data_IF_226056277157
#
_entry.id   IF_226056277157
#
_cell.length_a   1.000
_cell.length_b   1.000
_cell.length_c   1.000
_cell.angle_alpha   90.00
_cell.angle_beta   90.00
_cell.angle_gamma   90.00
#
_symmetry.space_group_name_H-M   'P 1'
#
loop_
_entity.id
_entity.type
_entity.pdbx_description
1 polymer ?
#
# COMPACT_ATOMS: atom_id res chain seq x y z
N UNK A 1 -0.11 18.47 -23.79
CA UNK A 1 1.22 17.90 -23.69
C UNK A 1 1.65 16.59 -24.59
N UNK A 2 2.51 16.23 -25.34
CA UNK A 2 2.82 15.47 -26.33
C UNK A 2 4.04 14.88 -25.30
N UNK A 3 4.38 13.37 -25.21
CA UNK A 3 5.42 12.79 -25.20
C UNK A 3 5.85 12.30 -26.58
N UNK A 4 7.11 12.34 -26.90
CA UNK A 4 7.39 11.69 -28.54
C UNK A 4 7.78 10.76 -27.50
N UNK A 5 7.49 9.49 -27.87
CA UNK A 5 8.56 8.10 -27.61
C UNK A 5 9.30 8.09 -28.65
N UNK A 6 11.14 6.99 -28.15
CA UNK A 6 11.21 7.29 -29.08
C UNK A 6 12.46 6.55 -28.57
N UNK A 7 12.34 5.00 -28.86
CA UNK A 7 13.18 3.86 -29.00
C UNK A 7 13.37 3.23 -27.29
N UNK A 8 13.57 4.09 -26.23
CA UNK A 8 14.03 4.13 -25.15
C UNK A 8 13.97 5.15 -23.91
N UNK A 9 13.81 6.15 -24.45
CA UNK A 9 14.18 7.77 -24.23
C UNK A 9 12.36 8.38 -24.12
N UNK A 10 11.88 8.71 -23.14
CA UNK A 10 11.10 9.56 -22.46
C UNK A 10 11.58 11.12 -22.52
N UNK A 11 10.58 12.14 -23.24
CA UNK A 11 11.16 13.67 -23.22
C UNK A 11 10.00 14.23 -22.07
N UNK A 12 10.25 14.74 -21.03
CA UNK A 12 9.64 15.50 -19.92
C UNK A 12 9.71 16.78 -20.46
N UNK A 13 8.37 17.92 -20.26
CA UNK A 13 8.45 19.48 -20.60
C UNK A 13 8.11 19.89 -19.52
N UNK A 14 8.72 20.73 -19.13
CA UNK A 14 8.03 22.49 -18.55
C UNK A 14 6.64 22.75 -18.89
N UNK A 15 5.60 22.61 -18.26
CA UNK A 15 4.47 23.67 -18.59
C UNK A 15 4.39 25.41 -18.02
N UNK A 16 5.80 25.18 -17.77
CA UNK A 16 6.02 26.82 -17.26
C UNK A 16 6.90 27.87 -18.36
N UNK A 17 7.88 27.32 -18.71
CA UNK A 17 9.28 27.56 -19.33
C UNK A 17 9.34 26.55 -20.64
N UNK A 18 8.74 25.35 -20.61
CA UNK A 18 9.73 24.76 -22.41
C UNK A 18 10.86 23.59 -22.14
N UNK A 19 11.28 24.41 -20.88
CA UNK A 19 12.62 23.36 -20.55
C UNK A 19 12.08 22.17 -20.73
N UNK A 20 13.23 20.96 -20.92
CA UNK A 20 13.19 19.49 -21.58
C UNK A 20 14.48 18.59 -21.14
N UNK A 21 14.27 17.89 -20.10
CA UNK A 21 15.00 16.62 -19.96
C UNK A 21 14.64 15.47 -21.16
N UNK A 22 15.50 14.58 -21.60
CA UNK A 22 15.32 13.44 -21.99
C UNK A 22 16.29 12.84 -21.92
N UNK A 23 15.59 11.19 -20.73
CA UNK A 23 16.33 10.01 -20.29
C UNK A 23 15.91 8.94 -20.45
N UNK A 24 16.44 7.68 -20.49
CA UNK A 24 15.84 6.67 -20.22
C UNK A 24 14.98 6.34 -18.97
N UNK A 25 14.10 6.47 -19.39
CA UNK A 25 13.27 5.75 -18.27
C UNK A 25 13.37 4.48 -17.68
N UNK A 26 13.67 3.44 -16.88
CA UNK A 26 13.59 2.26 -16.37
C UNK A 26 11.58 2.47 -17.24
N UNK A 27 11.83 1.27 -18.17
CA UNK A 27 10.57 1.36 -19.17
C UNK A 27 9.26 0.58 -17.71
N UNK A 28 8.86 1.64 -16.65
CA UNK A 28 7.78 1.19 -16.29
C UNK A 28 6.30 0.34 -17.18
N UNK A 29 6.13 -1.02 -17.62
CA UNK A 29 4.96 -1.06 -18.23
C UNK A 29 3.69 -0.06 -18.96
N UNK A 30 3.70 0.61 -17.66
CA UNK A 30 2.66 1.90 -17.96
C UNK A 30 3.90 3.25 -18.77
N UNK A 31 4.07 3.36 -19.96
CA UNK A 31 4.48 4.37 -20.63
C UNK A 31 4.07 5.59 -20.20
N UNK A 32 2.95 5.93 -19.48
CA UNK A 32 2.24 7.02 -18.14
C UNK A 32 2.98 6.95 -17.61
N UNK A 33 3.66 6.66 -16.57
CA UNK A 33 4.31 6.62 -15.75
C UNK A 33 5.50 6.84 -15.54
N UNK A 34 6.06 8.69 -15.39
CA UNK A 34 7.22 8.99 -15.28
C UNK A 34 8.01 9.86 -13.90
N UNK A 35 7.30 8.90 -13.05
CA UNK A 35 8.10 9.84 -11.49
C UNK A 35 9.43 9.09 -11.40
N UNK A 36 9.89 8.40 -11.67
CA UNK A 36 11.44 8.11 -12.07
C UNK A 36 12.69 8.92 -12.67
N UNK A 37 12.10 9.31 -13.77
CA UNK A 37 12.46 10.40 -14.58
C UNK A 37 12.82 11.80 -13.88
N UNK A 38 11.00 12.17 -13.68
CA UNK A 38 10.62 13.35 -12.65
C UNK A 38 11.33 13.79 -11.30
N UNK A 39 11.75 12.45 -10.36
CA UNK A 39 12.76 12.34 -9.51
C UNK A 39 14.67 12.26 -9.73
N UNK A 40 14.72 11.65 -10.58
CA UNK A 40 16.38 11.69 -11.18
C UNK A 40 16.79 12.57 -11.70
N UNK A 41 15.84 13.82 -12.05
CA UNK A 41 15.95 14.74 -12.75
C UNK A 41 15.60 16.12 -11.93
N UNK A 42 15.13 16.15 -10.60
CA UNK A 42 14.89 17.10 -10.13
C UNK A 42 13.37 17.90 -10.17
N UNK A 43 12.66 17.22 -10.97
CA UNK A 43 11.69 17.73 -11.42
C UNK A 43 10.38 17.37 -10.60
N UNK A 44 9.15 18.50 -10.75
CA UNK A 44 8.43 18.48 -10.04
C UNK A 44 7.12 17.73 -10.47
N UNK A 45 6.18 17.49 -9.96
CA UNK A 45 4.65 17.49 -10.26
C UNK A 45 4.07 16.23 -10.74
N UNK A 46 2.83 15.84 -11.95
CA UNK A 46 2.76 14.67 -12.11
C UNK A 46 3.55 13.55 -11.91
N UNK A 47 3.39 12.07 -11.14
CA UNK A 47 4.15 11.00 -11.85
C UNK A 47 3.63 10.55 -12.86
N UNK A 48 2.79 11.07 -13.52
CA UNK A 48 2.03 10.67 -14.65
C UNK A 48 3.32 11.52 -16.07
N UNK A 49 3.16 10.81 -17.40
CA UNK A 49 3.38 11.28 -18.62
C UNK A 49 2.15 12.34 -19.03
N UNK A 50 0.82 12.10 -18.40
CA UNK A 50 -0.24 13.07 -18.33
C UNK A 50 -0.08 13.76 -17.63
N UNK A 51 -0.31 15.07 -17.41
CA UNK A 51 -0.48 16.06 -15.99
C UNK A 51 0.48 17.36 -16.23
N UNK A 52 0.91 18.09 -14.54
CA UNK A 52 1.99 18.92 -14.89
C UNK A 52 3.26 18.49 -14.89
N UNK A 53 3.97 19.11 -15.25
CA UNK A 53 5.65 18.96 -14.93
C UNK A 53 6.62 19.87 -14.84
N UNK A 54 7.37 20.50 -14.30
CA UNK A 54 7.86 21.82 -13.40
C UNK A 54 9.96 21.03 -13.48
N UNK A 55 10.51 21.96 -14.36
CA UNK A 55 11.97 21.54 -14.24
C UNK A 55 12.25 22.49 -12.94
N UNK A 56 13.38 21.87 -12.56
CA UNK A 56 14.41 22.30 -10.94
C UNK A 56 14.45 23.70 -11.00
N UNK A 57 13.91 25.08 -12.05
CA UNK A 57 14.16 26.43 -12.12
C UNK A 57 12.77 27.34 -11.78
N UNK A 58 11.32 25.96 -12.59
CA UNK A 58 10.61 26.60 -12.79
C UNK A 58 9.48 25.70 -11.41
N UNK A 59 10.26 24.55 -10.81
CA UNK A 59 9.41 24.27 -9.52
C UNK A 59 9.33 25.20 -8.75
N UNK A 60 8.65 25.11 -7.40
CA UNK A 60 8.16 25.97 -6.75
C UNK A 60 9.42 25.54 -5.78
N UNK A 61 10.40 26.48 -4.79
CA UNK A 61 11.61 26.28 -4.18
C UNK A 61 11.55 24.74 -3.50
N UNK A 62 12.23 24.08 -3.57
CA UNK A 62 12.41 22.88 -2.57
C UNK A 62 12.03 23.27 -1.65
N UNK A 63 11.06 22.01 -1.15
CA UNK A 63 10.86 22.48 0.42
C UNK A 63 11.82 22.90 1.43
N UNK A 64 11.35 23.73 2.57
CA UNK A 64 12.10 23.98 3.29
C UNK A 64 12.64 22.55 4.50
N UNK A 65 13.81 21.75 4.51
CA UNK A 65 13.58 20.80 5.59
C UNK A 65 13.22 21.12 6.98
N UNK A 66 12.78 21.72 7.36
CA UNK A 66 12.56 22.57 8.44
C UNK A 66 11.05 23.00 8.52
N UNK A 67 10.48 23.20 7.43
CA UNK A 67 9.04 23.28 7.50
C UNK A 67 8.19 21.89 7.34
N UNK A 68 7.66 21.62 8.32
CA UNK A 68 6.64 20.35 8.57
C UNK A 68 5.57 20.73 7.80
N UNK A 69 5.34 21.09 7.22
CA UNK A 69 4.09 21.93 5.81
C UNK A 69 4.09 21.23 4.48
N UNK A 70 5.58 21.28 3.91
CA UNK A 70 5.24 20.75 2.64
C UNK A 70 6.59 19.80 2.46
N UNK A 71 6.21 19.09 1.06
CA UNK A 71 7.32 17.74 1.57
C UNK A 71 6.24 16.53 1.95
N UNK A 72 6.45 15.20 1.10
CA UNK A 72 5.55 14.33 1.71
C UNK A 72 4.91 13.87 3.18
N UNK A 73 3.22 13.63 2.98
CA UNK A 73 2.89 13.97 4.43
C UNK A 73 3.44 12.64 4.72
N UNK A 74 3.93 12.58 5.93
CA UNK A 74 4.52 11.36 6.58
C UNK A 74 3.44 10.65 7.01
N UNK A 75 3.64 9.22 6.26
CA UNK A 75 2.46 7.97 6.18
C UNK A 75 2.10 7.89 7.39
N UNK A 76 0.79 8.05 7.74
CA UNK A 76 0.02 7.93 9.17
C UNK A 76 -0.97 6.78 8.85
N UNK A 77 -1.01 6.06 9.75
CA UNK A 77 -2.36 5.17 10.45
C UNK A 77 -3.21 6.18 11.04
N UNK A 78 -4.54 6.17 10.43
CA UNK A 78 -4.96 6.91 10.53
C UNK A 78 -6.46 6.21 11.41
N UNK A 79 -5.89 5.03 11.82
CA UNK A 79 -6.77 3.99 12.44
C UNK A 79 -7.16 2.64 11.95
N UNK A 80 -7.47 1.96 12.56
CA UNK A 80 -8.29 0.37 12.50
C UNK A 80 -9.54 0.23 12.58
N UNK A 81 -10.33 0.58 11.37
CA UNK A 81 -11.64 0.23 11.71
C UNK A 81 -11.97 -1.22 11.64
N UNK A 82 -13.41 -1.66 11.98
CA UNK A 82 -14.08 -2.83 11.95
C UNK A 82 -15.24 -2.96 10.91
N UNK A 83 -15.30 -3.64 9.63
CA UNK A 83 -16.49 -3.83 8.86
C UNK A 83 -16.56 -5.25 8.91
N UNK A 84 -17.79 -5.62 9.05
CA UNK A 84 -18.28 -7.01 9.07
C UNK A 84 -17.38 -8.10 10.04
N UNK A 85 -16.98 -7.29 10.93
CA UNK A 85 -16.08 -8.16 12.11
C UNK A 85 -14.24 -8.57 11.26
N UNK A 86 -13.85 -8.17 10.20
CA UNK A 86 -12.77 -7.71 9.53
C UNK A 86 -12.06 -6.01 9.50
N UNK A 87 -10.71 -6.20 10.21
CA UNK A 87 -10.21 -5.02 10.17
C UNK A 87 -9.52 -4.51 8.81
N UNK A 88 -10.20 -3.14 9.01
CA UNK A 88 -9.28 -2.32 8.19
C UNK A 88 -8.47 -1.18 8.72
N UNK A 89 -7.29 -1.15 8.12
CA UNK A 89 -6.04 -0.42 8.22
C UNK A 89 -6.20 0.56 7.49
N UNK A 90 -6.59 2.09 7.47
CA UNK A 90 -6.37 3.22 6.67
C UNK A 90 -5.59 3.92 6.77
N UNK A 91 -4.54 4.10 5.62
CA UNK A 91 -3.22 4.30 5.88
C UNK A 91 -3.42 6.32 4.71
N UNK A 92 -2.90 6.91 5.40
CA UNK A 92 -2.84 8.65 4.44
C UNK A 92 -1.33 9.00 4.66
N UNK A 93 -1.33 9.84 3.31
CA UNK A 93 0.04 10.14 3.15
C UNK A 93 0.96 9.15 2.16
N UNK A 94 2.45 9.24 2.72
CA UNK A 94 3.44 8.69 1.89
C UNK A 94 4.05 7.29 2.92
N UNK A 95 3.73 6.37 2.23
CA UNK A 95 4.52 4.78 2.82
C UNK A 95 5.92 4.98 2.43
N UNK A 96 6.82 5.46 4.08
CA UNK A 96 8.36 5.50 3.81
C UNK A 96 8.80 5.05 4.92
N UNK A 97 10.11 4.99 5.02
CA UNK A 97 10.78 4.65 6.09
C UNK A 97 10.09 5.75 7.65
N UNK A 98 9.53 6.99 7.36
CA UNK A 98 9.17 7.71 8.27
C UNK A 98 7.58 7.37 9.25
N UNK A 99 7.43 6.80 8.26
CA UNK A 99 5.17 6.23 8.65
C UNK A 99 5.66 4.58 8.45
N UNK A 100 6.82 4.06 8.63
CA UNK A 100 6.78 2.91 8.90
C UNK A 100 6.47 1.88 9.60
N UNK A 101 6.94 2.80 11.12
CA UNK A 101 6.85 1.70 12.26
C UNK A 101 5.39 1.76 12.61
N UNK A 102 4.67 2.86 12.52
CA UNK A 102 3.24 2.97 12.95
C UNK A 102 2.46 2.42 12.17
N UNK A 103 3.26 1.98 10.89
CA UNK A 103 1.88 1.29 10.01
C UNK A 103 2.46 0.13 10.16
N UNK A 104 3.64 -0.78 10.68
CA UNK A 104 3.91 -2.21 11.11
C UNK A 104 3.29 -2.39 11.93
N UNK A 105 3.45 -1.26 13.19
CA UNK A 105 2.51 -2.23 14.24
C UNK A 105 1.21 -2.55 14.22
N UNK A 106 0.60 -1.51 13.63
CA UNK A 106 -0.91 -1.78 13.10
C UNK A 106 -1.52 -2.81 12.34
N UNK A 107 0.13 -3.53 11.32
CA UNK A 107 -0.53 -4.19 10.44
C UNK A 107 -0.31 -5.70 11.35
N UNK A 108 0.83 -6.02 11.95
CA UNK A 108 1.18 -6.90 12.90
C UNK A 108 0.47 -7.16 14.16
N UNK A 109 -0.38 -5.76 14.68
CA UNK A 109 -1.55 -6.21 15.67
C UNK A 109 -2.71 -6.29 15.02
N UNK A 110 -3.52 -6.09 13.94
CA UNK A 110 -4.39 -6.73 13.40
C UNK A 110 -4.47 -7.92 12.50
N UNK A 111 -3.21 -8.37 12.14
CA UNK A 111 -3.03 -9.74 11.75
C UNK A 111 -2.67 -11.10 12.85
N UNK A 112 -1.91 -10.24 14.12
CA UNK A 112 -2.53 -11.28 15.10
C UNK A 112 -3.69 -11.03 15.56
N UNK A 113 -4.68 -10.27 15.77
CA UNK A 113 -5.85 -10.58 16.42
C UNK A 113 -6.91 -10.99 15.64
N UNK A 114 -6.95 -11.32 14.35
CA UNK A 114 -8.47 -11.67 13.14
C UNK A 114 -7.24 -11.98 11.97
N UNK A 115 -6.32 -12.62 11.61
CA UNK A 115 -5.25 -13.01 10.78
C UNK A 115 -5.93 -12.27 9.54
N UNK A 116 -7.14 -11.82 8.93
CA UNK A 116 -7.35 -11.55 7.59
C UNK A 116 -7.22 -9.61 8.12
N UNK A 117 -6.69 -8.90 7.14
CA UNK A 117 -6.76 -7.71 6.88
C UNK A 117 -7.10 -6.79 5.36
N UNK A 118 -7.21 -5.80 5.54
CA UNK A 118 -7.82 -5.18 4.92
C UNK A 118 -7.14 -3.79 5.03
N UNK A 119 -6.45 -2.96 3.89
CA UNK A 119 -5.51 -2.10 3.89
C UNK A 119 -6.25 -1.22 3.11
N UNK A 120 -6.67 0.23 3.72
CA UNK A 120 -7.07 0.81 2.96
C UNK A 120 -6.00 1.96 2.59
N UNK A 121 -5.77 2.49 1.15
CA UNK A 121 -4.73 2.86 0.32
C UNK A 121 -5.13 4.49 -0.20
N UNK A 122 -6.76 4.21 -0.09
CA UNK A 122 -7.30 5.76 -0.77
C UNK A 122 -7.03 7.09 -0.68
N UNK A 123 -6.09 7.14 0.17
CA UNK A 123 -5.18 8.67 0.65
C UNK A 123 -3.83 8.44 0.84
N UNK A 124 -3.42 7.48 0.32
CA UNK A 124 -2.23 7.22 -0.40
C UNK A 124 -1.52 7.57 -1.85
N UNK A 125 -0.34 8.46 -1.26
CA UNK A 125 0.26 9.05 -2.81
C UNK A 125 1.08 8.48 -3.40
N UNK A 126 2.22 8.50 -2.09
CA UNK A 126 3.38 7.10 -2.44
C UNK A 126 3.75 6.50 -1.86
N UNK A 127 4.31 5.03 -2.33
CA UNK A 127 5.20 3.67 -1.77
C UNK A 127 6.54 3.98 -2.42
N UNK A 128 7.60 4.13 -1.32
CA UNK A 128 8.74 3.94 -1.79
C UNK A 128 9.32 2.21 -1.61
N UNK A 129 10.58 2.01 -1.76
CA UNK A 129 10.73 0.47 -1.22
C UNK A 129 10.85 -0.16 -0.31
N UNK A 130 10.66 0.77 0.98
CA UNK A 130 10.32 0.47 2.48
C UNK A 130 9.20 0.62 2.54
N UNK A 131 8.25 1.13 2.18
CA UNK A 131 6.61 0.68 2.50
C UNK A 131 6.35 -0.56 1.82
N UNK A 132 6.64 -0.56 0.65
CA UNK A 132 6.44 -2.18 -0.24
C UNK A 132 7.13 -3.21 0.74
N UNK A 133 8.35 -3.09 1.03
CA UNK A 133 8.75 -4.13 1.90
C UNK A 133 8.06 -4.65 2.88
N UNK A 134 7.12 -3.38 3.67
CA UNK A 134 6.61 -3.63 5.31
C UNK A 134 5.12 -4.06 4.19
N UNK A 135 4.81 -4.03 3.34
CA UNK A 135 3.08 -5.05 3.03
C UNK A 135 3.62 -5.81 2.23
N UNK A 136 4.81 -6.57 1.81
CA UNK A 136 4.92 -7.90 1.95
C UNK A 136 5.67 -8.80 2.86
N UNK A 137 5.79 -7.96 3.84
CA UNK A 137 6.18 -8.88 5.27
C UNK A 137 4.47 -8.92 6.00
N UNK A 138 4.11 -8.19 6.23
CA UNK A 138 2.87 -8.58 6.61
C UNK A 138 1.73 -9.18 5.70
N UNK A 139 2.08 -9.16 4.57
CA UNK A 139 1.34 -10.41 3.99
C UNK A 139 1.99 -11.77 4.00
N UNK A 140 3.18 -12.00 4.46
CA UNK A 140 4.08 -13.26 4.85
C UNK A 140 3.54 -13.92 6.17
N UNK A 141 3.31 -12.76 7.03
CA UNK A 141 2.69 -13.03 8.42
C UNK A 141 1.42 -13.67 8.56
N UNK A 142 0.55 -13.15 7.69
CA UNK A 142 -0.73 -13.29 7.48
C UNK A 142 -1.14 -14.78 6.63
N UNK A 143 -0.15 -15.14 5.60
CA UNK A 143 -0.26 -16.49 5.29
C UNK A 143 0.01 -17.35 6.01
N UNK A 144 0.96 -16.98 6.73
CA UNK A 144 1.56 -17.98 7.64
C UNK A 144 0.89 -18.54 9.05
N UNK A 145 -0.11 -17.54 8.74
CA UNK A 145 -2.02 -17.80 9.96
C UNK A 145 -2.83 -18.49 8.81
N UNK A 146 -2.48 -18.69 8.24
CA UNK A 146 -3.97 -19.36 7.01
C UNK A 146 -4.41 -18.10 6.57
N UNK A 147 -4.27 -16.69 7.07
CA UNK A 147 -4.74 -15.66 6.65
C UNK A 147 -4.70 -14.78 5.35
N UNK A 148 -5.06 -13.69 4.65
CA UNK A 148 -5.01 -12.87 3.81
C UNK A 148 -4.86 -11.37 4.19
N UNK A 149 -4.16 -10.98 3.77
CA UNK A 149 -3.56 -9.15 3.76
C UNK A 149 -4.20 -8.80 1.71
N UNK A 150 -5.59 -7.89 2.03
CA UNK A 150 -5.59 -7.64 1.05
C UNK A 150 -5.66 -5.70 0.92
N UNK A 151 -5.52 -5.34 -0.27
CA UNK A 151 -5.68 -3.79 -0.47
C UNK A 151 -6.58 -3.57 -1.46
N UNK A 152 -6.62 -2.10 -0.46
CA UNK A 152 -8.08 -1.36 -1.14
C UNK A 152 -8.03 -0.21 -1.86
N UNK A 153 -8.85 0.21 -2.57
CA UNK A 153 -8.24 1.72 -3.25
C UNK A 153 -7.69 2.54 -3.64
N UNK A 154 -6.44 1.74 -4.30
CA UNK A 154 -5.16 2.13 -4.10
C UNK A 154 -5.04 3.30 -5.81
N UNK A 155 -4.60 3.98 -5.56
CA UNK A 155 -4.77 5.32 -6.65
C UNK A 155 -3.84 4.42 -8.03
N UNK A 156 -4.30 5.07 -9.15
CA UNK A 156 -3.34 4.26 -10.09
C UNK A 156 -2.10 4.26 -10.18
N UNK A 157 -1.02 5.21 -9.60
CA UNK A 157 0.05 5.68 -9.19
C UNK A 157 0.62 4.40 -8.45
N UNK A 158 0.13 3.55 -7.43
CA UNK A 158 -0.05 2.78 -6.30
C UNK A 158 -0.09 1.72 -6.92
N UNK A 159 -0.65 1.20 -7.95
CA UNK A 159 -1.04 -0.40 -8.68
C UNK A 159 0.14 -0.49 -9.31
N UNK A 160 0.53 0.74 -10.40
CA UNK A 160 1.39 0.95 -11.73
C UNK A 160 2.59 0.31 -10.55
N UNK A 161 3.15 0.99 -9.63
CA UNK A 161 4.37 0.45 -8.52
C UNK A 161 4.15 -0.93 -8.27
N UNK A 162 2.88 -1.48 -7.80
CA UNK A 162 3.01 -2.80 -7.31
C UNK A 162 3.04 -3.83 -8.61
N UNK A 163 2.38 -3.05 -9.83
CA UNK A 163 2.90 -4.03 -11.16
C UNK A 163 4.30 -4.26 -11.52
N UNK A 164 4.86 -3.14 -11.39
CA UNK A 164 6.62 -2.75 -11.91
C UNK A 164 7.23 -3.78 -11.04
N UNK A 165 7.12 -3.37 -9.66
CA UNK A 165 7.76 -4.38 -8.56
C UNK A 165 7.40 -5.71 -8.59
N UNK A 166 6.60 -6.04 -9.37
CA UNK A 166 5.92 -7.74 -10.00
C UNK A 166 5.38 -8.35 -8.36
N UNK A 167 4.41 -7.15 -7.41
CA UNK A 167 3.91 -7.80 -6.07
C UNK A 167 2.83 -7.68 -6.12
N UNK A 168 1.86 -7.41 -7.06
CA UNK A 168 0.58 -7.30 -7.30
C UNK A 168 -0.26 -8.65 -7.34
N UNK A 169 0.81 -9.69 -7.64
CA UNK A 169 0.51 -10.96 -7.45
C UNK A 169 0.33 -11.57 -6.15
N UNK A 170 1.01 -10.61 -5.38
CA UNK A 170 1.15 -11.10 -4.41
C UNK A 170 0.18 -11.12 -3.27
N UNK A 171 -0.98 -9.86 -3.42
CA UNK A 171 -2.06 -9.05 -3.07
C UNK A 171 -3.20 -9.92 -3.78
N UNK A 172 -4.07 -9.88 -3.07
CA UNK A 172 -5.44 -9.43 -3.54
C UNK A 172 -5.86 -7.96 -3.59
N UNK A 173 -5.89 -7.23 -4.68
CA UNK A 173 -6.17 -5.73 -4.90
C UNK A 173 -7.74 -5.71 -4.92
N UNK A 174 -8.64 -4.59 -4.73
CA UNK A 174 -9.52 -4.25 -4.75
C UNK A 174 -10.40 -2.88 -4.91
N UNK A 175 -11.08 -2.24 -5.89
CA UNK A 175 -11.40 -1.02 -6.17
C UNK A 175 -12.13 -0.09 -5.15
N UNK A 176 -12.15 -0.70 -4.20
CA UNK A 176 -13.05 -0.38 -2.69
C UNK A 176 -12.91 -1.35 -1.76
N UNK A 177 -12.69 -0.78 -0.29
CA UNK A 177 -12.85 -1.02 0.86
C UNK A 177 -13.68 -2.15 1.01
N UNK A 178 -15.26 -2.12 0.33
CA UNK A 178 -16.55 -2.91 0.95
C UNK A 178 -16.34 -3.80 -0.09
N UNK A 179 -15.59 -4.26 -1.18
CA UNK A 179 -15.41 -5.16 -2.01
C UNK A 179 -14.17 -6.42 -1.64
N UNK A 180 -13.49 -5.28 -0.93
CA UNK A 180 -12.10 -6.46 -0.37
C UNK A 180 -12.75 -7.08 0.90
N UNK A 181 -13.34 -6.18 1.97
CA UNK A 181 -14.44 -6.77 2.77
C UNK A 181 -15.19 -7.77 2.85
N UNK A 182 -15.94 -7.81 1.93
CA UNK A 182 -17.00 -8.51 1.25
C UNK A 182 -16.81 -9.74 0.84
N UNK A 183 -15.27 -9.81 0.20
CA UNK A 183 -14.52 -10.92 0.12
C UNK A 183 -13.57 -11.89 1.13
N UNK A 184 -12.96 -11.17 1.74
CA UNK A 184 -12.74 -11.37 3.24
C UNK A 184 -14.02 -12.07 4.38
N UNK A 185 -14.76 -11.44 4.27
CA UNK A 185 -15.80 -11.71 5.00
C UNK A 185 -16.56 -13.36 4.57
N UNK A 186 -16.42 -13.35 3.25
CA UNK A 186 -17.09 -14.54 2.33
C UNK A 186 -16.15 -15.54 2.62
N UNK A 187 -14.64 -15.20 2.32
CA UNK A 187 -13.69 -16.38 3.16
C UNK A 187 -13.37 -17.00 4.34
N UNK A 188 -14.03 -16.13 5.41
CA UNK A 188 -14.45 -16.62 6.95
C UNK A 188 -15.15 -17.05 7.19
N UNK A 189 -16.13 -16.95 6.39
CA UNK A 189 -18.01 -17.86 6.22
C UNK A 189 -17.24 -19.15 5.56
N UNK A 190 -16.80 -19.39 4.73
CA UNK A 190 -16.48 -20.60 3.86
C UNK A 190 -15.38 -21.53 5.06
N UNK A 191 -14.31 -21.09 5.72
CA UNK A 191 -13.33 -21.45 6.63
C UNK A 191 -14.41 -22.09 7.88
N UNK A 192 -15.39 -21.16 8.68
CA UNK A 192 -16.12 -21.44 9.51
C UNK A 192 -17.21 -22.32 9.39
N UNK A 193 -17.64 -22.37 8.40
CA UNK A 193 -18.44 -23.59 7.77
C UNK A 193 -17.73 -25.38 7.81
N UNK A 194 -17.05 -25.42 7.45
CA UNK A 194 -15.83 -26.56 7.33
C UNK A 194 -15.43 -26.90 8.52
N UNK A 195 -15.77 -26.14 9.66
CA UNK A 195 -15.20 -26.35 11.16
C UNK A 195 -16.59 -26.40 12.55
N UNK A 196 -17.74 -26.38 11.46
CA UNK A 196 -19.02 -26.67 12.73
C UNK A 196 -19.50 -28.46 12.35
N UNK A 197 -18.41 -28.92 12.47
CA UNK A 197 -18.42 -30.53 13.02
C UNK A 197 -17.36 -30.89 13.85
N UNK A 198 -17.07 -30.54 15.15
CA UNK A 198 -16.37 -31.61 16.29
C UNK A 198 -17.07 -31.20 17.46
N UNK A 199 -17.88 -31.65 18.05
CA UNK A 199 -18.41 -31.90 19.46
C UNK A 199 -17.72 -31.85 20.26
N UNK A 200 -17.45 -31.34 21.22
CA UNK A 200 -16.81 -31.33 22.66
C UNK A 200 -17.09 -32.96 23.62
N UNK A 201 -16.29 -33.60 23.27
CA UNK A 201 -16.57 -35.25 23.90
C UNK A 201 -16.64 -35.15 25.62
N UNK A 202 -17.01 -35.30 26.36
CA UNK A 202 -17.54 -35.22 27.79
C UNK A 202 -16.79 -35.70 28.20
N UNK A 203 -16.00 -35.18 29.78
CA UNK A 203 -15.61 -35.80 30.51
C UNK A 203 -14.69 -36.90 31.16
N UNK A 204 -13.79 -36.22 32.18
CA UNK A 204 -13.23 -37.55 33.65
C UNK A 204 -13.00 -36.48 34.25
N UNK A 205 -13.29 -35.70 35.20
CA UNK A 205 -13.32 -36.76 36.85
C UNK A 205 -11.85 -36.31 37.50
N UNK A 206 -12.43 -35.26 38.25
CA UNK A 206 -11.52 -35.18 38.93
C UNK A 206 -11.51 -35.98 40.46
N UNK A 207 -10.43 -36.49 41.24
CA UNK A 207 -10.55 -37.48 42.71
C UNK A 207 -10.43 -36.18 43.72
N UNK A 208 -11.05 -36.65 44.86
CA UNK A 208 -10.86 -35.68 46.22
C UNK A 208 -8.98 -35.83 46.67
N UNK A 209 -9.06 -34.58 47.44
CA UNK A 209 -7.89 -34.40 47.83
C UNK A 209 -8.24 -34.77 49.12
N UNK A 210 -7.13 -35.12 49.88
CA UNK A 210 -7.55 -35.46 51.48
C UNK A 210 -6.90 -34.33 52.49
N UNK A 211 -7.60 -34.14 53.21
CA UNK A 211 -7.05 -33.53 54.38
C UNK A 211 -6.22 -34.33 55.23
N UNK A 212 -5.55 -33.26 56.13
CA UNK A 212 -4.52 -33.26 56.48
C UNK A 212 -3.76 -32.20 57.80
#
# INVERSE_FOLDING_TARGET
MTVVPDENLMTLICDACGDTVRATACVLPDAEVVWTLVSEHGWSGSPFATGPHRCPRCAPLPPDPTDPTDGGQPGEVLGIDYLEDVPVVSVAGDIDLDGGDALRAALHGAVEVRGHVVVDLARVHLIDSTGLGLLVRAHRDARERGAVLCLAAPSRYIRTVLHTMRVDGLFPVFDTVEEAVAEVAGSNRAAGSAGAGAEPARRAAAAPVRAG
#
